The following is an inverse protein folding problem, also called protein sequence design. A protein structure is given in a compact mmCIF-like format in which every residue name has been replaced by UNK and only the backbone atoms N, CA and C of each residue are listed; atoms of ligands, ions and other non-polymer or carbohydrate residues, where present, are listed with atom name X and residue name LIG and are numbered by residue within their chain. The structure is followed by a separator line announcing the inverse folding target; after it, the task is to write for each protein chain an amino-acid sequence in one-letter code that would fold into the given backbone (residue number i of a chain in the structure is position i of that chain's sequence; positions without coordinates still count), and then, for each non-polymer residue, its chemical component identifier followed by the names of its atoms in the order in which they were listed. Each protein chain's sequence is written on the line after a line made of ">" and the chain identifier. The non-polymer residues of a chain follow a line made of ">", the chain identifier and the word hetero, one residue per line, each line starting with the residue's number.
data_IF_495255519038
#
_entry.id   IF_495255519038
#
_cell.length_a   1.000
_cell.length_b   1.000
_cell.length_c   1.000
_cell.angle_alpha   90.00
_cell.angle_beta   90.00
_cell.angle_gamma   90.00
#
_symmetry.space_group_name_H-M   'P 1'
#
loop_
_entity.id
_entity.type
_entity.pdbx_description
1 polymer ?
#
# COMPACT_ATOMS: atom_id res chain seq x y z
N UNK A 1 -7.98 24.04 -17.01
CA UNK A 1 -9.60 23.84 -17.27
C UNK A 1 -9.78 23.22 -15.95
N UNK A 2 -11.18 23.94 -15.61
CA UNK A 2 -12.11 23.69 -14.08
C UNK A 2 -12.75 22.14 -14.59
N UNK A 3 -12.44 20.93 -13.66
CA UNK A 3 -13.00 19.76 -14.05
C UNK A 3 -14.39 19.90 -13.10
N UNK A 4 -15.95 20.21 -13.75
CA UNK A 4 -16.49 20.05 -12.95
C UNK A 4 -17.50 18.94 -12.53
N UNK A 5 -17.62 17.97 -11.95
CA UNK A 5 -18.26 16.51 -11.39
C UNK A 5 -19.79 16.85 -11.29
N UNK A 6 -20.70 16.77 -11.62
CA UNK A 6 -22.04 16.38 -11.14
C UNK A 6 -21.99 15.98 -9.98
N UNK A 7 -23.01 15.96 -9.20
CA UNK A 7 -23.16 15.17 -8.03
C UNK A 7 -24.06 13.96 -8.55
N UNK A 8 -23.94 12.52 -8.26
CA UNK A 8 -24.62 11.50 -9.11
C UNK A 8 -26.08 11.35 -7.82
N UNK A 9 -26.85 10.55 -8.32
CA UNK A 9 -27.67 10.37 -6.73
C UNK A 9 -27.03 9.19 -5.72
N UNK A 10 -27.48 9.35 -4.79
CA UNK A 10 -27.62 8.36 -3.24
C UNK A 10 -27.92 7.40 -3.81
N UNK A 11 -27.01 5.82 -3.67
CA UNK A 11 -28.00 4.34 -3.86
C UNK A 11 -29.14 4.46 -2.97
N UNK A 12 -29.60 5.42 -1.97
CA UNK A 12 -30.61 4.62 -1.40
C UNK A 12 -32.06 5.81 -1.93
N UNK A 13 -31.67 6.50 -2.94
CA UNK A 13 -32.29 7.21 -3.47
C UNK A 13 -32.83 6.33 -4.91
N UNK A 14 -32.54 5.57 -5.55
CA UNK A 14 -32.89 4.70 -6.34
C UNK A 14 -33.27 3.24 -6.33
N UNK A 15 -33.70 2.96 -7.32
CA UNK A 15 -34.33 1.23 -7.01
C UNK A 15 -33.25 0.28 -6.76
N UNK A 16 -33.18 -1.01 -6.77
CA UNK A 16 -32.47 -2.14 -6.57
C UNK A 16 -31.63 -2.18 -8.09
N UNK A 17 -32.54 -2.29 -8.73
CA UNK A 17 -32.23 -2.57 -10.52
C UNK A 17 -31.19 -1.18 -11.26
N UNK A 18 -31.08 -0.44 -10.41
CA UNK A 18 -30.47 0.10 -11.03
C UNK A 18 -29.25 0.83 -10.23
N UNK A 19 -29.22 0.34 -9.13
CA UNK A 19 -27.06 0.12 -8.38
C UNK A 19 -26.37 -0.50 -9.12
N UNK A 20 -26.15 -1.47 -10.03
CA UNK A 20 -25.22 -1.25 -11.15
C UNK A 20 -24.54 -1.01 -11.84
N UNK A 21 -25.41 0.05 -12.61
CA UNK A 21 -25.65 1.24 -13.29
C UNK A 21 -25.24 2.49 -13.22
N UNK A 22 -25.37 2.63 -12.00
CA UNK A 22 -25.35 3.72 -10.78
C UNK A 22 -24.10 3.63 -10.24
N UNK A 23 -23.41 2.51 -9.37
CA UNK A 23 -21.70 1.57 -9.49
C UNK A 23 -20.79 1.84 -10.66
N UNK A 24 -21.14 1.49 -11.92
CA UNK A 24 -20.56 1.90 -12.74
C UNK A 24 -20.06 3.42 -13.14
N UNK A 25 -21.47 4.64 -13.02
CA UNK A 25 -21.20 5.73 -13.24
C UNK A 25 -20.37 6.37 -12.08
N UNK A 26 -20.67 6.02 -10.97
CA UNK A 26 -19.95 6.66 -10.08
C UNK A 26 -17.98 6.36 -9.62
N UNK A 27 -17.98 4.84 -10.41
CA UNK A 27 -16.68 4.35 -10.61
C UNK A 27 -15.87 5.77 -11.21
N UNK A 28 -16.79 5.77 -12.83
CA UNK A 28 -15.92 6.39 -13.66
C UNK A 28 -16.00 8.09 -12.96
N UNK A 29 -16.81 7.88 -12.49
CA UNK A 29 -16.72 9.63 -11.92
C UNK A 29 -15.31 9.96 -11.14
N UNK A 30 -15.16 8.73 -10.52
CA UNK A 30 -14.05 8.38 -9.75
C UNK A 30 -12.44 8.75 -10.22
N UNK A 31 -12.66 7.96 -11.79
CA UNK A 31 -11.20 8.24 -12.62
C UNK A 31 -11.17 9.88 -13.20
N UNK A 32 -11.65 10.41 -12.43
CA UNK A 32 -11.17 12.24 -12.74
C UNK A 32 -10.52 12.30 -11.51
N UNK A 33 -9.62 12.93 -11.73
CA UNK A 33 -8.00 13.07 -10.91
C UNK A 33 -7.72 14.75 -10.60
N UNK A 34 -7.61 14.46 -9.81
CA UNK A 34 -7.50 16.07 -9.48
C UNK A 34 -5.93 16.80 -8.87
N UNK A 35 -5.68 17.39 -9.05
CA UNK A 35 -4.68 18.76 -8.25
C UNK A 35 -4.89 19.07 -7.29
N UNK A 36 -4.07 18.51 -6.34
CA UNK A 36 -4.48 18.95 -4.29
C UNK A 36 -3.11 20.19 -4.03
N UNK A 37 -2.54 20.34 -5.30
CA UNK A 37 -1.41 21.33 -4.79
C UNK A 37 -1.86 22.51 -4.46
N UNK A 38 -3.00 22.95 -5.48
CA UNK A 38 -4.03 24.12 -5.39
C UNK A 38 -5.53 24.16 -4.25
N UNK A 39 -5.52 24.12 -3.19
CA UNK A 39 -6.45 24.41 -2.49
C UNK A 39 -7.53 24.81 -2.84
N UNK A 40 -7.39 25.55 -3.53
CA UNK A 40 -8.99 26.76 -3.50
C UNK A 40 -9.59 26.21 -4.93
N UNK A 41 -8.73 25.55 -5.88
CA UNK A 41 -9.11 24.97 -6.68
C UNK A 41 -10.28 23.75 -7.12
N UNK A 42 -11.32 23.70 -7.52
CA UNK A 42 -11.96 22.47 -7.46
C UNK A 42 -12.36 21.44 -6.48
N UNK A 43 -12.99 22.67 -5.27
CA UNK A 43 -13.06 22.56 -3.79
C UNK A 43 -14.70 21.59 -3.93
N UNK A 44 -15.48 21.87 -4.66
CA UNK A 44 -16.90 21.35 -4.86
C UNK A 44 -16.44 20.28 -5.61
N UNK A 45 -15.61 20.03 -6.37
CA UNK A 45 -15.94 18.60 -7.26
C UNK A 45 -14.86 17.78 -6.72
N UNK A 46 -13.91 18.26 -6.46
CA UNK A 46 -13.00 17.49 -5.31
C UNK A 46 -14.09 16.63 -3.64
N UNK A 47 -15.13 17.46 -2.95
CA UNK A 47 -15.87 16.98 -2.49
C UNK A 47 -17.07 15.98 -2.98
N UNK A 48 -17.52 16.29 -4.23
CA UNK A 48 -18.21 15.39 -4.78
C UNK A 48 -17.31 13.82 -4.75
N UNK A 49 -16.20 13.77 -5.33
CA UNK A 49 -15.61 12.35 -5.40
C UNK A 49 -15.54 12.25 -4.29
N UNK A 50 -15.07 12.56 -3.33
CA UNK A 50 -14.68 12.04 -2.12
C UNK A 50 -15.93 11.22 -1.20
N UNK A 51 -17.21 12.03 -1.34
CA UNK A 51 -18.46 11.49 -0.98
C UNK A 51 -19.21 10.19 -1.97
N UNK A 52 -18.90 10.06 -3.19
CA UNK A 52 -18.67 9.17 -4.03
C UNK A 52 -17.85 8.00 -4.12
N UNK A 53 -16.73 8.02 -3.34
CA UNK A 53 -16.11 6.91 -3.32
C UNK A 53 -16.36 6.55 -1.48
N UNK A 54 -16.60 7.57 -0.35
CA UNK A 54 -17.41 6.74 0.21
C UNK A 54 -18.85 5.89 0.45
N UNK A 55 -19.80 6.35 -0.32
CA UNK A 55 -20.52 5.89 -0.77
C UNK A 55 -20.56 4.35 -1.52
N UNK A 56 -19.53 4.58 -2.09
CA UNK A 56 -19.50 2.60 -2.88
C UNK A 56 -19.27 2.30 -1.63
N UNK A 57 -18.05 2.76 -0.91
CA UNK A 57 -17.80 1.75 0.45
C UNK A 57 -19.06 1.27 1.07
N UNK A 58 -19.17 2.07 1.47
CA UNK A 58 -20.84 1.75 2.52
C UNK A 58 -21.32 1.12 1.97
N UNK A 59 -21.66 0.78 0.16
CA UNK A 59 -22.51 -0.02 -0.76
C UNK A 59 -21.93 -1.38 -0.65
N UNK A 60 -20.81 -1.41 -0.83
CA UNK A 60 -20.20 -2.42 -0.75
C UNK A 60 -19.97 -3.63 0.47
N UNK A 61 -19.99 -2.70 1.48
CA UNK A 61 -19.88 -2.84 3.20
C UNK A 61 -21.28 -3.68 3.15
N UNK A 62 -22.24 -3.36 2.83
CA UNK A 62 -23.23 -3.41 3.69
C UNK A 62 -24.56 -4.13 2.83
N UNK A 63 -24.50 -4.97 1.59
CA UNK A 63 -25.27 -5.42 0.79
C UNK A 63 -24.28 -6.65 0.51
N UNK A 64 -24.94 -7.57 0.98
CA UNK A 64 -24.63 -8.76 0.10
C UNK A 64 -25.11 -9.21 -1.62
N UNK A 65 -24.48 -10.01 -2.42
CA UNK A 65 -24.55 -10.02 -3.91
C UNK A 65 -24.27 -8.43 -5.03
N UNK A 66 -23.63 -7.66 -4.35
CA UNK A 66 -23.50 -6.46 -5.36
C UNK A 66 -22.43 -6.40 -6.78
N UNK A 67 -21.35 -7.49 -6.00
CA UNK A 67 -20.17 -7.78 -7.23
C UNK A 67 -20.56 -8.45 -8.01
N UNK A 68 -21.19 -8.21 -9.56
CA UNK A 68 -20.89 -8.60 -10.58
C UNK A 68 -19.47 -8.52 -11.30
N UNK A 69 -19.21 -9.90 -12.02
CA UNK A 69 -17.86 -10.04 -12.38
C UNK A 69 -17.20 -8.74 -13.54
N UNK A 70 -18.34 -7.47 -13.85
CA UNK A 70 -17.91 -6.39 -14.70
C UNK A 70 -17.50 -5.59 -13.83
N UNK A 71 -17.71 -5.74 -12.37
CA UNK A 71 -17.55 -4.59 -11.53
C UNK A 71 -15.73 -5.00 -11.02
N UNK A 72 -15.20 -6.07 -10.78
CA UNK A 72 -13.93 -6.13 -10.68
C UNK A 72 -12.93 -5.40 -11.18
N UNK A 73 -13.55 -5.38 -13.21
CA UNK A 73 -11.94 -4.60 -14.00
C UNK A 73 -12.40 -3.22 -13.46
N UNK A 74 -13.23 -3.06 -13.34
CA UNK A 74 -13.87 -1.57 -13.54
C UNK A 74 -13.17 -0.68 -11.72
N UNK A 75 -13.13 -1.47 -10.58
CA UNK A 75 -12.59 -0.94 -9.31
C UNK A 75 -10.74 -0.98 -9.53
N UNK A 76 -10.57 -2.23 -10.41
CA UNK A 76 -8.98 -2.41 -10.61
C UNK A 76 -8.57 -1.39 -11.24
N UNK A 77 -9.06 -1.29 -12.21
CA UNK A 77 -8.61 -0.08 -13.22
C UNK A 77 -9.06 1.39 -12.34
N UNK A 78 -10.01 1.65 -11.86
CA UNK A 78 -9.86 3.08 -10.92
C UNK A 78 -8.71 2.99 -9.65
N UNK A 79 -8.44 1.77 -8.95
CA UNK A 79 -7.73 1.76 -8.26
C UNK A 79 -6.62 2.49 -8.86
N UNK A 80 -6.33 1.67 -9.98
CA UNK A 80 -4.62 1.75 -10.74
C UNK A 80 -4.42 3.07 -11.04
N UNK A 81 -5.78 4.03 -11.81
CA UNK A 81 -5.69 5.18 -12.38
C UNK A 81 -5.25 6.24 -11.25
N UNK A 82 -5.79 5.97 -9.58
CA UNK A 82 -6.40 7.13 -8.57
C UNK A 82 -4.86 6.60 -7.36
N UNK A 83 -4.04 5.41 -7.86
CA UNK A 83 -3.04 4.86 -6.93
C UNK A 83 -1.89 5.08 -7.43
N UNK A 84 -2.04 4.26 -8.21
CA UNK A 84 -0.16 4.11 -9.53
C UNK A 84 0.48 5.15 -9.78
N UNK A 85 1.12 6.30 -9.09
CA UNK A 85 1.72 6.84 -9.39
C UNK A 85 3.79 6.64 -9.57
N UNK A 86 4.09 7.65 -9.75
CA UNK A 86 5.88 8.01 -9.80
C UNK A 86 6.21 8.19 -9.00
N UNK A 87 6.35 7.40 -7.18
CA UNK A 87 6.75 8.45 -6.20
C UNK A 87 8.11 9.05 -7.24
N UNK A 88 8.26 10.81 -6.38
CA UNK A 88 8.76 11.33 -6.96
C UNK A 88 10.12 10.84 -6.26
N UNK A 89 11.31 11.24 -7.16
CA UNK A 89 12.98 10.94 -6.62
C UNK A 89 13.07 11.80 -5.63
N UNK A 90 13.71 11.11 -4.43
CA UNK A 90 14.05 12.03 -3.10
C UNK A 90 14.92 13.02 -3.36
N UNK A 91 14.46 14.57 -3.25
CA UNK A 91 14.90 15.28 -3.26
C UNK A 91 16.06 15.61 -2.80
N UNK A 92 17.47 15.80 -3.66
CA UNK A 92 18.62 15.63 -3.25
C UNK A 92 19.21 16.68 -2.11
N UNK A 93 19.06 16.45 -1.02
CA UNK A 93 19.35 17.04 0.12
C UNK A 93 21.03 16.88 0.15
N UNK A 94 21.83 18.56 -0.07
CA UNK A 94 22.82 18.22 0.20
C UNK A 94 23.58 17.59 1.91
N UNK A 95 24.71 16.54 1.73
CA UNK A 95 24.76 15.96 2.99
C UNK A 95 25.30 17.00 4.20
N UNK A 96 25.20 18.31 4.12
CA UNK A 96 25.44 19.11 5.38
C UNK A 96 24.73 19.62 5.83
N UNK A 97 22.86 19.00 5.82
CA UNK A 97 21.93 19.10 6.11
C UNK A 97 21.05 18.14 6.91
N UNK A 98 21.70 17.30 6.56
CA UNK A 98 21.28 15.46 7.88
C UNK A 98 20.96 15.69 9.09
N UNK A 99 20.92 17.09 9.72
CA UNK A 99 20.95 17.03 11.40
C UNK A 99 19.79 17.63 11.70
N UNK A 100 18.25 17.82 10.24
CA UNK A 100 17.07 18.33 10.79
C UNK A 100 16.15 16.77 10.99
N UNK A 101 15.46 15.94 11.83
CA UNK A 101 14.88 15.08 11.43
C UNK A 101 13.84 15.45 10.37
N UNK A 102 14.58 14.28 8.97
CA UNK A 102 13.54 14.84 7.97
C UNK A 102 12.08 14.45 8.01
N UNK A 103 11.19 15.10 8.67
CA UNK A 103 9.82 15.05 8.31
C UNK A 103 9.12 14.71 7.17
N UNK A 104 8.38 13.62 7.43
CA UNK A 104 7.91 12.45 6.35
C UNK A 104 6.99 13.35 5.43
N UNK A 105 7.06 13.67 4.15
CA UNK A 105 6.38 14.65 3.08
C UNK A 105 5.07 13.35 3.09
N UNK A 106 3.87 14.36 3.47
CA UNK A 106 3.01 13.69 3.59
C UNK A 106 1.69 14.06 2.24
N UNK A 107 0.98 12.54 1.80
CA UNK A 107 0.47 12.80 0.44
C UNK A 107 -0.67 13.86 0.98
N UNK A 108 -0.57 15.25 -0.50
CA UNK A 108 -1.42 16.24 -0.17
C UNK A 108 -3.31 15.71 -0.90
N UNK A 109 -3.13 14.79 -1.98
CA UNK A 109 -3.95 13.82 -2.38
C UNK A 109 -4.77 12.77 -1.50
N UNK A 110 -4.59 13.20 0.00
CA UNK A 110 -4.51 12.00 0.85
C UNK A 110 -6.54 11.55 0.82
N UNK A 111 -7.13 12.51 1.06
CA UNK A 111 -8.58 12.23 1.34
C UNK A 111 -9.08 11.71 -0.39
N UNK A 112 -8.98 11.76 -0.86
CA UNK A 112 -9.21 10.58 -2.17
C UNK A 112 -8.35 9.75 -2.18
N UNK A 113 -6.94 9.45 -2.03
CA UNK A 113 -6.55 8.14 -2.07
C UNK A 113 -6.56 7.28 -0.86
N UNK A 114 -7.03 7.41 0.55
CA UNK A 114 -7.57 6.78 1.70
C UNK A 114 -8.05 6.15 1.12
N UNK A 115 -9.78 7.07 0.61
CA UNK A 115 -11.16 6.14 0.16
C UNK A 115 -10.73 5.54 -0.76
N UNK A 116 -9.94 5.65 -2.02
CA UNK A 116 -9.80 4.69 -2.72
C UNK A 116 -9.06 3.40 -2.29
N UNK A 117 -8.03 3.64 -1.03
CA UNK A 117 -7.53 1.97 -0.79
C UNK A 117 -8.61 1.67 0.25
N UNK A 118 -9.18 2.29 1.09
CA UNK A 118 -10.33 1.71 1.69
C UNK A 118 -11.65 1.01 0.79
N UNK A 119 -12.22 1.32 -0.04
CA UNK A 119 -13.10 0.84 -0.81
C UNK A 119 -12.51 -0.12 -1.69
N UNK A 120 -11.36 -0.42 -2.00
CA UNK A 120 -10.61 -1.76 -2.32
C UNK A 120 -10.42 -2.73 -1.55
N UNK A 121 -10.26 -2.50 -0.53
CA UNK A 121 -9.78 -3.13 0.60
C UNK A 121 -11.48 -3.99 0.72
N UNK A 122 -12.53 -2.86 1.26
CA UNK A 122 -13.91 -3.51 1.57
C UNK A 122 -14.07 -4.14 0.19
N UNK A 123 -13.84 -4.12 -1.11
CA UNK A 123 -14.19 -5.12 -1.98
C UNK A 123 -13.36 -6.57 -1.86
N UNK A 124 -12.25 -6.35 -1.39
CA UNK A 124 -11.47 -7.69 -1.09
C UNK A 124 -12.02 -8.25 -0.03
N UNK A 125 -13.01 -7.62 1.24
CA UNK A 125 -13.39 -7.95 2.11
C UNK A 125 -14.93 -9.09 2.03
N UNK A 126 -15.87 -7.72 0.83
CA UNK A 126 -16.73 -8.68 0.92
C UNK A 126 -16.79 -10.49 0.58
N UNK A 127 -17.69 -10.85 0.98
CA UNK A 127 -18.41 -11.81 1.18
C UNK A 127 -18.41 -12.75 -0.20
N UNK A 128 -19.08 -11.76 -1.42
CA UNK A 128 -19.19 -12.16 -2.63
C UNK A 128 -17.70 -12.05 -3.34
N UNK A 129 -16.60 -11.89 -2.54
CA UNK A 129 -15.11 -11.36 -3.25
C UNK A 129 -14.58 -12.99 -4.00
N UNK A 130 -15.15 -13.29 -5.15
CA UNK A 130 -14.68 -14.33 -6.00
C UNK A 130 -12.66 -14.66 -6.54
N UNK A 131 -12.10 -14.55 -5.82
CA UNK A 131 -10.69 -14.77 -5.85
C UNK A 131 -10.15 -15.32 -7.67
N UNK A 132 -10.62 -16.20 -7.76
CA UNK A 132 -10.50 -16.73 -9.52
C UNK A 132 -10.90 -16.00 -10.16
N UNK A 133 -12.15 -15.30 -10.55
CA UNK A 133 -12.67 -13.89 -11.06
C UNK A 133 -11.76 -12.81 -10.99
N UNK A 134 -11.24 -12.40 -9.52
CA UNK A 134 -10.18 -11.11 -9.55
C UNK A 134 -8.95 -11.24 -9.95
N UNK A 135 -8.51 -12.41 -9.98
CA UNK A 135 -6.99 -13.02 -10.29
C UNK A 135 -6.65 -12.55 -12.24
N UNK A 136 -7.76 -12.40 -12.36
CA UNK A 136 -7.97 -12.28 -14.24
C UNK A 136 -7.53 -10.76 -14.43
N UNK A 137 -7.70 -9.69 -13.50
CA UNK A 137 -7.45 -8.27 -13.35
C UNK A 137 -6.20 -7.82 -12.46
N UNK A 138 -5.94 -8.73 -11.57
CA UNK A 138 -4.97 -8.59 -10.89
C UNK A 138 -4.08 -9.32 -11.04
N UNK A 139 -2.55 -8.95 -12.05
CA UNK A 139 -1.87 -9.46 -12.37
C UNK A 139 -0.21 -9.40 -11.93
N UNK A 140 0.52 -10.14 -12.34
CA UNK A 140 1.43 -9.87 -11.80
C UNK A 140 2.36 -8.56 -11.45
N UNK A 141 2.07 -7.78 -12.80
CA UNK A 141 2.15 -6.09 -13.49
C UNK A 141 1.56 -5.26 -12.34
N UNK A 142 0.46 -5.16 -11.89
CA UNK A 142 -0.66 -4.93 -10.60
C UNK A 142 0.03 -5.23 -9.23
N UNK A 143 0.84 -5.85 -9.00
CA UNK A 143 1.59 -6.37 -7.65
C UNK A 143 3.08 -5.74 -7.55
N UNK A 144 3.67 -5.08 -8.56
CA UNK A 144 4.55 -4.77 -9.06
C UNK A 144 4.87 -3.30 -8.85
N UNK A 145 3.67 -3.00 -9.20
CA UNK A 145 3.34 -1.52 -9.18
C UNK A 145 2.85 -0.85 -7.90
N UNK A 146 1.96 -2.10 -7.03
CA UNK A 146 1.52 -1.40 -5.73
C UNK A 146 2.74 -2.38 -4.89
N UNK A 147 4.03 -2.91 -4.99
CA UNK A 147 5.24 -2.98 -4.74
C UNK A 147 5.78 -1.80 -4.45
N UNK A 148 6.45 -1.35 -5.68
CA UNK A 148 6.60 0.08 -6.42
C UNK A 148 6.59 1.43 -4.73
N UNK A 149 4.96 1.27 -4.71
CA UNK A 149 4.60 2.34 -3.65
C UNK A 149 4.93 2.19 -2.25
N UNK A 150 5.64 1.49 -1.84
CA UNK A 150 6.39 1.31 -1.05
C UNK A 150 7.53 1.93 -0.38
N UNK A 151 8.04 2.65 -1.66
CA UNK A 151 9.04 3.61 -1.54
C UNK A 151 8.45 5.07 -1.11
N UNK A 152 6.92 5.02 -0.58
CA UNK A 152 6.30 6.60 -0.23
C UNK A 152 6.69 6.94 0.70
N UNK A 153 6.72 8.21 1.41
CA UNK A 153 7.34 9.07 2.64
C UNK A 153 6.13 8.58 3.63
N UNK A 154 5.36 8.85 3.04
CA UNK A 154 3.88 8.71 3.49
C UNK A 154 3.46 7.52 4.82
N UNK A 155 3.82 7.47 6.39
CA UNK A 155 3.94 6.24 6.72
C UNK A 155 2.19 5.70 7.06
N UNK A 156 1.01 6.48 6.31
CA UNK A 156 -0.62 5.87 6.29
C UNK A 156 -0.33 5.21 5.00
N UNK A 157 0.24 5.68 4.19
CA UNK A 157 -0.18 4.83 2.63
C UNK A 157 0.98 3.27 3.07
N UNK A 158 2.08 3.37 3.27
CA UNK A 158 2.30 2.17 3.82
C UNK A 158 1.53 1.44 4.71
N UNK A 159 1.26 1.79 5.68
CA UNK A 159 0.35 1.11 6.26
C UNK A 159 -0.77 0.22 5.48
N UNK A 160 -1.41 0.93 4.81
CA UNK A 160 -2.73 0.84 3.78
C UNK A 160 -2.38 -0.30 2.30
N UNK A 161 -1.10 0.16 1.97
CA UNK A 161 -0.30 -0.90 0.86
C UNK A 161 0.02 -2.50 1.83
N UNK A 162 0.64 -2.52 3.16
CA UNK A 162 1.01 -3.72 4.56
C UNK A 162 -0.70 -4.85 3.96
N UNK A 163 -1.78 -3.70 4.26
CA UNK A 163 -3.18 -4.63 4.31
C UNK A 163 -3.64 -5.26 3.43
N UNK A 164 -3.30 -4.15 2.27
CA UNK A 164 -3.69 -4.87 0.98
C UNK A 164 -2.68 -6.05 0.88
N UNK A 165 -1.22 -6.39 0.73
CA UNK A 165 -0.90 -7.15 0.41
C UNK A 165 -1.11 -8.59 1.75
N UNK A 166 -1.07 -8.45 2.46
CA UNK A 166 -0.82 -9.23 3.98
C UNK A 166 -1.45 -10.51 3.90
N UNK A 167 -2.86 -10.33 3.15
CA UNK A 167 -3.70 -11.48 3.35
C UNK A 167 -4.71 -12.02 2.16
N UNK A 168 -4.30 -11.19 1.35
CA UNK A 168 -4.95 -10.94 0.09
C UNK A 168 -4.96 -11.76 -1.16
N UNK A 169 -3.13 -12.19 -1.62
CA UNK A 169 -2.65 -12.02 -2.66
C UNK A 169 -2.16 -13.38 -2.98
N UNK A 170 -2.73 -14.62 -2.07
CA UNK A 170 -2.51 -16.21 -1.93
C UNK A 170 -1.95 -16.83 -3.01
N UNK A 171 -2.43 -16.45 -4.29
CA UNK A 171 -1.81 -17.00 -5.52
C UNK A 171 -0.61 -16.53 -5.71
N UNK A 172 -0.32 -15.05 -5.79
CA UNK A 172 1.02 -14.34 -5.97
C UNK A 172 1.72 -14.36 -5.21
N UNK A 173 1.80 -15.03 -3.61
CA UNK A 173 2.73 -15.00 -2.77
C UNK A 173 4.12 -15.51 -2.71
N UNK A 174 4.77 -16.13 -3.89
CA UNK A 174 5.85 -16.61 -4.79
C UNK A 174 6.12 -15.49 -5.00
N UNK A 175 5.34 -15.16 -5.94
CA UNK A 175 6.03 -13.74 -6.87
C UNK A 175 6.38 -12.64 -5.87
N UNK A 176 5.31 -11.97 -5.11
CA UNK A 176 5.40 -11.32 -4.31
C UNK A 176 6.59 -11.20 -3.32
N UNK A 177 6.76 -12.56 -2.77
CA UNK A 177 8.26 -12.79 -2.03
C UNK A 177 9.48 -12.50 -2.94
N UNK A 178 9.66 -13.01 -3.93
CA UNK A 178 10.65 -12.91 -4.93
C UNK A 178 11.08 -11.39 -5.21
N UNK A 179 9.64 -11.06 -5.68
CA UNK A 179 10.14 -9.35 -5.76
C UNK A 179 10.66 -8.43 -4.57
N UNK A 180 9.75 -8.74 -3.22
CA UNK A 180 10.41 -8.13 -2.40
C UNK A 180 11.75 -8.28 -2.03
N UNK A 181 11.97 -9.53 -2.06
CA UNK A 181 13.73 -9.87 -1.93
C UNK A 181 14.50 -9.09 -3.11
N UNK A 182 14.02 -8.87 -4.41
CA UNK A 182 14.77 -8.34 -5.45
C UNK A 182 15.10 -7.09 -5.19
N UNK A 183 14.23 -6.31 -4.58
CA UNK A 183 13.65 -4.86 -3.95
C UNK A 183 14.82 -5.10 -2.94
N UNK A 184 14.89 -5.56 -2.19
CA UNK A 184 15.41 -5.32 -0.33
C UNK A 184 17.04 -5.81 -0.82
N UNK A 185 17.42 -6.56 -2.16
CA UNK A 185 18.81 -7.45 -2.58
C UNK A 185 19.25 -5.29 -3.50
N UNK A 186 18.30 -4.97 -4.05
CA UNK A 186 18.61 -3.28 -4.92
C UNK A 186 19.22 -2.59 -3.57
N UNK A 187 18.15 -2.66 -2.55
CA UNK A 187 18.14 -1.14 -1.58
C UNK A 187 19.75 -2.09 -0.52
N UNK A 188 20.00 -2.82 -0.56
CA UNK A 188 21.17 -3.49 0.55
C UNK A 188 22.48 -3.05 -0.51
N UNK A 189 22.90 -3.36 -1.69
CA UNK A 189 23.79 -3.62 -2.60
C UNK A 189 23.56 -2.17 -3.25
N UNK A 190 22.84 -1.20 -4.09
CA UNK A 190 22.88 -0.38 -4.43
C UNK A 190 22.28 0.88 -4.38
N UNK A 191 21.01 1.31 -3.96
CA UNK A 191 20.55 2.42 -3.50
C UNK A 191 20.58 2.73 -2.46
N UNK A 192 20.71 2.11 -1.24
CA UNK A 192 21.23 2.43 0.26
C UNK A 192 20.10 3.12 1.10
N UNK A 193 19.08 3.36 0.20
CA UNK A 193 17.71 4.26 0.42
C UNK A 193 16.61 3.25 -0.48
N UNK A 194 15.33 2.94 1.23
CA UNK A 194 14.11 2.66 0.58
C UNK A 194 13.50 2.74 1.89
N UNK A 195 12.13 3.43 1.70
CA UNK A 195 11.61 3.86 3.14
C UNK A 195 10.84 2.56 3.30
N UNK A 196 9.93 2.01 2.74
CA UNK A 196 9.39 0.55 3.34
C UNK A 196 10.18 -0.26 3.65
N UNK A 197 11.15 -0.34 3.89
CA UNK A 197 11.95 -1.58 4.34
C UNK A 197 11.24 -2.20 5.30
N UNK A 198 10.68 -1.59 6.36
CA UNK A 198 10.23 -2.50 8.14
C UNK A 198 8.78 -2.98 7.57
N UNK A 199 8.19 -2.31 6.74
CA UNK A 199 6.52 -3.00 5.90
C UNK A 199 7.62 -4.04 5.32
N UNK A 200 8.17 -4.39 4.16
CA UNK A 200 8.57 -5.01 3.71
C UNK A 200 9.23 -6.64 4.67
N UNK A 201 9.92 -5.78 5.47
CA UNK A 201 10.77 -7.08 6.26
C UNK A 201 9.01 -7.71 7.56
N UNK A 202 8.12 -6.84 7.74
CA UNK A 202 7.17 -7.30 8.42
C UNK A 202 6.45 -8.44 7.63
N UNK A 203 5.91 -8.06 6.25
CA UNK A 203 5.24 -9.08 4.79
C UNK A 203 6.02 -10.46 4.83
N UNK A 204 7.90 -10.25 4.60
CA UNK A 204 8.13 -11.86 4.84
C UNK A 204 8.30 -12.45 5.99
N UNK A 205 8.27 -11.61 7.20
CA UNK A 205 8.02 -12.61 8.47
C UNK A 205 6.74 -12.93 8.76
N UNK A 206 5.64 -12.77 8.39
CA UNK A 206 4.29 -13.47 8.31
C UNK A 206 4.05 -14.51 6.88
N UNK A 207 4.93 -13.90 5.75
CA UNK A 207 4.74 -14.98 4.71
C UNK A 207 6.07 -16.17 5.05
N UNK A 208 6.63 -16.15 6.10
CA UNK A 208 8.19 -17.30 6.63
C UNK A 208 7.37 -17.92 7.72
N UNK A 209 6.19 -17.17 8.52
CA UNK A 209 5.41 -18.27 9.36
C UNK A 209 4.60 -19.20 8.77
N UNK A 210 4.46 -19.57 7.21
CA UNK A 210 4.17 -20.77 6.82
C UNK A 210 4.93 -21.55 6.61
N UNK A 211 6.31 -22.01 6.60
CA UNK A 211 7.51 -22.52 7.08
C UNK A 211 7.01 -23.61 7.49
N UNK A 212 6.67 -24.83 6.26
CA UNK A 212 6.77 -26.35 6.69
C UNK A 212 8.38 -26.71 6.84
N UNK A 213 8.53 -27.46 8.18
CA UNK A 213 10.18 -28.49 8.05
C UNK A 213 10.03 -29.24 7.17
N UNK A 214 11.80 -29.56 6.34
CA UNK A 214 13.01 -28.89 6.61
C UNK A 214 13.16 -27.91 5.61
N UNK A 215 13.71 -26.61 6.01
CA UNK A 215 13.45 -25.25 5.51
C UNK A 215 14.17 -25.62 4.10
N UNK A 216 13.71 -24.94 3.39
CA UNK A 216 14.20 -24.70 1.97
C UNK A 216 15.14 -23.85 1.51
N UNK A 217 16.24 -24.11 0.52
CA UNK A 217 17.63 -22.97 0.13
C UNK A 217 17.05 -21.64 0.50
N UNK A 218 15.83 -21.82 -0.39
CA UNK A 218 15.23 -20.13 -0.79
C UNK A 218 15.42 -19.18 0.64
N UNK A 219 15.11 -20.27 1.61
CA UNK A 219 15.01 -19.28 3.10
C UNK A 219 17.09 -19.17 3.94
N UNK A 220 17.26 -20.21 3.26
CA UNK A 220 18.96 -19.74 3.99
C UNK A 220 19.84 -18.57 2.95
N UNK A 221 18.71 -18.16 1.55
CA UNK A 221 19.51 -17.65 0.82
C UNK A 221 19.07 -16.35 1.59
N UNK A 222 17.57 -15.88 2.00
CA UNK A 222 17.07 -14.57 2.38
C UNK A 222 17.84 -14.24 3.96
N UNK A 223 17.81 -15.62 4.34
CA UNK A 223 18.45 -14.78 6.06
C UNK A 223 20.25 -14.29 5.35
N UNK A 224 21.03 -15.20 4.63
CA UNK A 224 22.63 -14.98 4.68
C UNK A 224 22.68 -14.03 3.58
N UNK A 225 21.71 -13.51 2.54
CA UNK A 225 22.02 -12.26 1.38
C UNK A 225 21.60 -11.39 1.81
N UNK A 226 20.10 -11.25 2.71
CA UNK A 226 19.19 -10.32 2.75
C UNK A 226 18.81 -9.93 4.31
N UNK A 227 18.69 -10.99 5.42
CA UNK A 227 18.70 -10.40 6.66
C UNK A 227 19.84 -10.11 7.63
N UNK A 228 21.41 -11.49 7.20
CA UNK A 228 22.31 -10.87 7.85
C UNK A 228 22.88 -9.22 7.28
N UNK A 229 23.00 -8.85 5.69
CA UNK A 229 23.02 -7.75 5.76
C UNK A 229 22.64 -6.50 6.13
N UNK A 230 21.34 -6.55 6.33
CA UNK A 230 20.46 -5.38 6.68
C UNK A 230 20.89 -5.10 8.38
N UNK A 231 21.57 -5.72 9.12
CA UNK A 231 22.34 -5.67 10.71
C UNK A 231 23.39 -4.59 10.32
N UNK A 232 24.50 -4.05 8.88
CA UNK A 232 25.29 -3.45 9.15
C UNK A 232 24.67 -1.95 10.02
N UNK A 233 25.70 -1.45 10.78
CA UNK A 233 25.54 -0.07 11.16
C UNK A 233 24.84 1.24 9.98
N UNK A 234 25.46 0.92 9.11
CA UNK A 234 25.55 1.96 8.04
C UNK A 234 23.56 2.22 7.69
N UNK A 235 23.26 0.70 7.67
CA UNK A 235 21.46 0.33 6.95
C UNK A 235 20.90 1.36 8.28
N UNK A 236 21.51 0.20 9.23
CA UNK A 236 20.86 0.60 10.64
C UNK A 236 20.75 2.18 10.94
N UNK A 237 21.48 2.66 10.64
CA UNK A 237 21.60 4.09 11.14
C UNK A 237 20.91 5.04 10.07
N UNK A 238 20.94 4.40 8.79
CA UNK A 238 20.12 5.49 8.12
C UNK A 238 18.21 5.20 8.04
N UNK A 239 18.14 3.82 8.48
CA UNK A 239 16.87 3.73 9.46
C UNK A 239 16.22 4.17 10.89
N UNK A 240 17.64 4.79 11.20
CA UNK A 240 17.56 5.24 12.86
C UNK A 240 18.48 6.19 12.97
N UNK A 241 18.30 7.55 12.17
CA UNK A 241 18.35 8.98 13.22
C UNK A 241 18.73 8.59 14.50
N UNK A 242 20.13 8.37 14.98
CA UNK A 242 20.34 7.71 16.18
C UNK A 242 21.10 9.02 16.74
N UNK A 243 20.82 9.43 17.83
CA UNK A 243 21.44 9.70 19.18
C UNK A 243 20.14 10.88 20.32
N UNK A 244 20.16 10.96 21.48
CA UNK A 244 18.97 10.55 22.63
C UNK A 244 18.50 11.62 23.07
N UNK A 245 17.48 11.82 22.85
CA UNK A 245 16.57 12.73 23.89
C UNK A 245 15.10 12.95 23.46
N UNK A 246 14.35 11.64 23.83
CA UNK A 246 13.18 11.26 24.44
C UNK A 246 12.74 9.80 25.01
N UNK A 247 12.66 9.24 26.30
CA UNK A 247 12.48 7.86 26.91
C UNK A 247 11.39 7.43 26.29
N UNK A 248 10.22 8.52 25.51
CA UNK A 248 8.95 7.94 25.07
C UNK A 248 8.76 7.66 23.59
N UNK A 249 9.67 7.57 23.10
CA UNK A 249 9.55 7.37 21.32
C UNK A 249 9.71 5.76 21.05
N UNK A 250 9.16 5.27 20.65
CA UNK A 250 9.12 3.93 20.18
C UNK A 250 9.83 3.81 18.97
N UNK A 251 11.11 3.09 19.31
CA UNK A 251 12.29 2.96 17.98
C UNK A 251 12.15 2.06 17.26
N UNK A 252 11.45 2.29 15.89
CA UNK A 252 10.71 2.08 15.00
C UNK A 252 11.77 2.42 13.57
N UNK A 253 12.04 0.65 13.37
CA UNK A 253 11.44 0.57 12.11
C UNK A 253 12.25 -0.66 11.21
N UNK A 254 13.17 -0.55 11.52
CA UNK A 254 13.96 -1.79 10.87
C UNK A 254 14.62 -3.30 11.98
N UNK A 255 14.82 -1.92 13.11
CA UNK A 255 15.94 -2.93 14.14
C UNK A 255 15.08 -3.62 15.02
N UNK A 256 13.63 -2.94 15.36
CA UNK A 256 12.44 -3.68 15.37
C UNK A 256 11.61 -4.83 14.79
N UNK A 257 11.91 -4.07 13.75
CA UNK A 257 11.04 -5.54 12.81
C UNK A 257 12.32 -6.74 12.82
N UNK A 258 13.36 -6.99 12.75
CA UNK A 258 14.44 -7.44 12.56
C UNK A 258 14.29 -8.36 14.08
N UNK A 259 13.92 -8.03 15.23
CA UNK A 259 13.76 -8.32 16.27
C UNK A 259 12.43 -9.43 16.48
N UNK A 260 11.36 -8.60 15.72
CA UNK A 260 10.28 -9.60 15.67
C UNK A 260 10.31 -10.66 14.62
N UNK A 261 11.36 -10.86 13.47
CA UNK A 261 11.45 -12.03 12.91
C UNK A 261 12.27 -13.16 13.96
N UNK A 262 11.39 -14.38 13.48
CA UNK A 262 11.91 -15.83 14.62
C UNK A 262 13.10 -16.03 14.45
N UNK A 263 13.90 -15.46 13.44
CA UNK A 263 15.06 -16.04 13.35
C UNK A 263 16.68 -15.57 14.11
N UNK A 264 15.39 -14.38 15.11
CA UNK A 264 16.47 -13.27 15.87
C UNK A 264 15.80 -13.79 17.21
N UNK A 265 15.05 -14.50 17.88
CA UNK A 265 14.88 -15.08 18.78
C UNK A 265 15.65 -16.20 19.35
N UNK A 266 16.72 -16.34 18.90
CA UNK A 266 18.06 -17.47 19.80
C UNK A 266 19.25 -16.56 20.56
N UNK A 267 18.77 -15.96 21.09
CA UNK A 267 19.79 -16.07 22.30
C UNK A 267 18.80 -15.97 23.95
N UNK A 268 19.95 -17.25 24.79
CA UNK A 268 19.28 -17.19 26.03
C UNK A 268 18.59 -18.25 26.36
N UNK A 269 18.67 -19.76 26.55
CA UNK A 269 19.62 -20.75 26.73
C UNK A 269 20.04 -21.21 26.57
#
# INVERSE_FOLDING_TARGET
>A
MQQDLRKLPGFHEVSSNQWPALFKAKIDQCNVIFDFTDITCDVKSKDIKRLALYELRDHVASKEHVLANSIYEQVVDMFGRNVFRTIQPPTYRQPELFDVEDEPTLEVAWPHIKAVYELFLGVMESHDFDIKTARAYIDQNFVLQLLQLFDSEDPRERGLLKATLYDRFLSLRCFIRQSINQMLLQFIYESERFNGVAEFLEILGTIVYDLVMPLNEEYKTVLTRVLLPLHKPTILSNSVANRPTDPDRPLRSVGLALSRLPVCRSRTV
#
